data_IF_307369926111
#
_entry.id   IF_307369926111
#
_cell.length_a   1.000
_cell.length_b   1.000
_cell.length_c   1.000
_cell.angle_alpha   90.00
_cell.angle_beta   90.00
_cell.angle_gamma   90.00
#
_symmetry.space_group_name_H-M   'P 1'
#
loop_
_entity.id
_entity.type
_entity.pdbx_description
1 polymer ?
#
# COMPACT_ATOMS: atom_id res chain seq x y z
N UNK A 1 -14.05 2.96 6.79
CA UNK A 1 -13.89 2.01 5.89
C UNK A 1 -12.26 1.64 5.46
N UNK A 2 -12.06 0.50 4.90
CA UNK A 2 -10.83 -0.04 4.56
C UNK A 2 -9.83 1.75 3.82
N UNK A 3 -10.42 2.26 3.27
CA UNK A 3 -9.45 3.08 2.23
C UNK A 3 -9.72 4.48 3.55
N UNK A 4 -10.36 4.67 4.07
CA UNK A 4 -9.81 5.66 5.26
C UNK A 4 -8.42 5.28 6.28
N UNK A 5 -8.70 3.93 6.99
CA UNK A 5 -7.62 3.34 7.57
C UNK A 5 -6.58 2.93 6.87
N UNK A 6 -6.33 2.79 5.93
CA UNK A 6 -5.43 2.86 4.92
C UNK A 6 -4.91 4.20 4.72
N UNK A 7 -5.73 5.62 4.67
CA UNK A 7 -4.77 6.88 4.41
C UNK A 7 -4.81 7.19 5.84
N UNK A 8 -5.21 7.17 6.89
CA UNK A 8 -4.74 7.70 8.18
C UNK A 8 -3.47 7.00 8.44
N UNK A 9 -3.41 5.49 8.15
CA UNK A 9 -2.03 4.40 8.34
C UNK A 9 -0.61 5.32 7.24
N UNK A 10 -0.85 5.42 6.66
CA UNK A 10 -0.37 6.00 5.37
C UNK A 10 0.67 7.40 5.48
N UNK A 11 -0.52 8.52 6.05
CA UNK A 11 -0.28 10.10 6.61
C UNK A 11 0.67 9.76 7.72
N UNK A 12 0.64 9.06 8.63
CA UNK A 12 1.58 8.65 9.63
C UNK A 12 2.60 8.15 9.38
N UNK A 13 2.62 7.17 8.42
CA UNK A 13 4.20 6.28 7.99
C UNK A 13 4.76 7.08 7.13
N UNK A 14 4.03 8.26 6.42
CA UNK A 14 4.99 9.13 5.42
C UNK A 14 5.11 7.98 3.80
N UNK A 15 3.64 7.36 4.00
CA UNK A 15 3.59 6.27 2.94
C UNK A 15 2.78 6.75 2.37
N UNK A 16 2.75 6.90 0.62
CA UNK A 16 1.69 6.94 -0.29
C UNK A 16 1.39 6.16 -1.26
N UNK A 17 0.85 6.18 -2.45
CA UNK A 17 0.46 5.48 -3.63
C UNK A 17 -1.57 5.06 -3.55
N UNK A 18 -1.40 3.76 -4.04
CA UNK A 18 -3.30 3.72 -4.35
C UNK A 18 -3.69 2.15 -4.52
N UNK A 19 -4.82 2.39 -3.65
CA UNK A 19 -5.91 1.18 -3.21
C UNK A 19 -7.08 1.35 -4.84
N UNK A 20 -6.91 -0.03 -5.78
CA UNK A 20 -7.62 -0.13 -6.34
C UNK A 20 -8.79 -1.37 -6.05
N UNK A 21 -9.79 -1.18 -6.25
CA UNK A 21 -10.69 -2.59 -5.88
C UNK A 21 -11.57 -2.68 -7.60
N UNK A 22 -11.49 -3.90 -7.94
CA UNK A 22 -12.17 -4.19 -9.04
C UNK A 22 -12.39 -6.13 -9.21
N UNK A 23 -13.75 -6.40 -9.41
CA UNK A 23 -14.28 -7.20 -9.15
C UNK A 23 -13.80 -8.74 -8.26
N UNK A 24 -14.03 -7.97 -6.72
CA UNK A 24 -13.50 -8.83 -5.93
C UNK A 24 -11.84 -9.02 -5.29
N UNK A 25 -11.39 -8.09 -6.56
CA UNK A 25 -9.32 -7.95 -6.43
C UNK A 25 -8.99 -6.40 -5.59
N UNK A 26 -8.02 -6.73 -5.33
CA UNK A 26 -7.57 -5.67 -4.70
C UNK A 26 -5.87 -5.39 -5.45
N UNK A 27 -5.69 -4.37 -6.42
CA UNK A 27 -4.49 -3.62 -6.33
C UNK A 27 -3.96 -2.50 -5.89
N UNK A 28 -2.71 -2.68 -5.05
CA UNK A 28 -2.43 -1.51 -4.10
C UNK A 28 -0.70 -1.54 -4.26
N UNK A 29 -0.81 -0.34 -4.28
CA UNK A 29 0.89 0.34 -4.77
C UNK A 29 1.22 0.92 -3.86
N UNK A 30 2.44 0.68 -2.58
CA UNK A 30 3.25 1.38 -1.72
C UNK A 30 4.66 2.08 -1.94
N UNK A 31 4.38 3.38 -1.69
CA UNK A 31 6.11 3.89 -2.12
C UNK A 31 6.33 4.89 -1.05
N UNK A 32 7.69 4.76 -0.18
CA UNK A 32 8.05 5.10 1.17
C UNK A 32 9.38 4.86 1.65
N UNK A 33 9.82 4.95 2.59
CA UNK A 33 10.86 4.17 3.13
C UNK A 33 11.15 2.97 3.05
N UNK A 34 11.92 2.12 2.82
CA UNK A 34 11.81 0.54 2.78
C UNK A 34 11.55 0.17 3.99
N UNK A 35 12.22 0.11 5.10
CA UNK A 35 11.76 -0.47 6.34
C UNK A 35 10.25 -0.56 6.70
N UNK A 36 9.72 0.76 6.52
CA UNK A 36 8.36 1.22 6.96
C UNK A 36 7.14 0.26 5.27
N UNK A 37 7.77 0.46 4.47
CA UNK A 37 6.66 -0.31 3.52
C UNK A 37 6.67 -1.57 3.65
N UNK A 38 8.10 -2.14 4.12
CA UNK A 38 8.34 -3.46 4.21
C UNK A 38 7.41 -4.07 5.44
N UNK A 39 7.37 -3.79 6.78
CA UNK A 39 6.65 -3.57 7.79
C UNK A 39 5.11 -3.12 7.57
N UNK A 40 4.83 -2.55 6.83
CA UNK A 40 3.63 -2.18 6.46
C UNK A 40 2.96 -3.54 5.11
N UNK A 41 3.49 -3.95 4.39
CA UNK A 41 3.23 -5.10 3.55
C UNK A 41 3.23 -6.33 4.50
N UNK A 42 4.30 -6.87 5.00
CA UNK A 42 3.55 -7.55 6.30
C UNK A 42 2.66 -7.94 6.90
N UNK A 43 1.91 -6.56 7.40
CA UNK A 43 0.90 -6.47 7.90
C UNK A 43 -0.39 -6.62 7.09
N UNK A 44 -0.25 -6.17 5.90
CA UNK A 44 -1.19 -6.44 4.72
C UNK A 44 -1.54 -7.85 4.64
N UNK A 45 -0.02 -8.64 4.75
CA UNK A 45 -0.20 -9.61 3.70
C UNK A 45 -0.97 -10.97 4.23
N UNK A 46 -0.87 -10.75 6.40
CA UNK A 46 -1.23 -11.43 6.55
C UNK A 46 -2.64 -10.81 7.30
N UNK A 47 -3.20 -10.05 6.73
CA UNK A 47 -4.60 -9.46 6.88
C UNK A 47 -5.77 -10.45 6.42
N UNK A 48 -6.47 -11.23 7.30
CA UNK A 48 -7.26 -12.39 7.43
C UNK A 48 -8.93 -11.48 6.62
N UNK A 49 -9.11 -10.13 6.04
CA UNK A 49 -9.96 -9.68 4.53
C UNK A 49 -9.73 -9.71 3.47
N UNK A 50 -8.23 -10.47 3.02
CA UNK A 50 -8.21 -10.56 1.83
C UNK A 50 -7.40 -12.25 2.14
N UNK A 51 -7.43 -12.50 0.54
CA UNK A 51 -5.89 -14.04 0.55
C UNK A 51 -5.79 -14.03 -0.67
N UNK A 52 -4.00 -14.94 -0.74
CA UNK A 52 -3.41 -14.52 -1.92
C UNK A 52 -2.57 -13.60 -2.33
N UNK A 53 -2.45 -12.68 -1.45
CA UNK A 53 -1.15 -11.96 -2.07
C UNK A 53 -0.32 -11.84 -3.12
N UNK A 54 -0.02 -10.97 -3.89
CA UNK A 54 0.93 -11.71 -4.79
C UNK A 54 1.66 -10.19 -5.17
N UNK A 55 2.88 -10.30 -5.01
CA UNK A 55 3.65 -9.00 -5.38
C UNK A 55 4.23 -9.16 -6.76
N UNK A 56 3.40 -8.21 -7.80
CA UNK A 56 3.89 -7.96 -9.12
C UNK A 56 5.03 -7.18 -9.39
N UNK A 57 5.51 -6.36 -8.73
CA UNK A 57 6.67 -5.62 -8.80
C UNK A 57 7.39 -5.22 -7.18
N UNK A 58 8.28 -5.25 -6.96
CA UNK A 58 9.35 -4.61 -5.73
C UNK A 58 10.72 -4.07 -6.37
N UNK A 59 11.34 -3.05 -5.75
CA UNK A 59 12.28 -1.89 -5.90
C UNK A 59 12.38 -0.67 -5.30
N UNK A 60 13.40 -0.27 -5.56
CA UNK A 60 13.63 0.82 -4.92
C UNK A 60 13.73 1.89 -6.39
N UNK A 61 12.90 2.83 -6.00
CA UNK A 61 12.47 3.99 -7.36
C UNK A 61 13.18 5.60 -6.97
N UNK A 62 13.22 5.98 -7.60
CA UNK A 62 14.52 7.75 -8.01
C UNK A 62 12.93 8.76 -7.32
N UNK A 63 11.59 8.92 -7.42
CA UNK A 63 10.94 9.41 -7.33
C UNK A 63 9.33 8.68 -7.13
N UNK A 64 8.50 9.26 -6.33
CA UNK A 64 7.21 8.81 -5.85
C UNK A 64 6.27 8.51 -7.08
N UNK A 65 5.91 7.81 -7.60
CA UNK A 65 4.67 7.90 -8.70
C UNK A 65 3.55 8.48 -8.55
N UNK A 66 3.04 8.29 -6.98
CA UNK A 66 1.90 9.12 -6.64
C UNK A 66 1.64 9.64 -5.70
N UNK A 67 2.90 10.62 -6.00
CA UNK A 67 3.13 11.96 -5.52
C UNK A 67 2.66 12.20 -3.92
N UNK A 68 1.91 13.51 -3.47
CA UNK A 68 1.16 12.93 -2.76
C UNK A 68 0.05 12.46 -2.01
N UNK A 69 -0.50 11.53 -2.95
CA UNK A 69 -1.26 10.62 -2.66
C UNK A 69 -1.49 9.69 -1.59
N UNK A 70 -1.81 10.13 -0.82
CA UNK A 70 -1.91 9.01 0.84
C UNK A 70 -2.48 7.98 0.87
N UNK A 71 -2.79 6.95 -0.53
CA UNK A 71 -3.95 6.46 -1.03
C UNK A 71 -5.11 7.11 -1.43
N UNK A 72 -5.32 7.15 -3.01
CA UNK A 72 -6.09 7.00 -3.51
C UNK A 72 -7.18 6.62 -3.25
#
# INVERSE_FOLDING_TARGET
TLLEGARATNTRLGVTGLLLFHEGSFIQVLEGPPDVVEALYARIETDPRHGGALVLSRGLVEERSFGEWRMG
#
